data_IF_485026302539
#
_entry.id   IF_485026302539
#
_cell.length_a   1.000
_cell.length_b   1.000
_cell.length_c   1.000
_cell.angle_alpha   90.00
_cell.angle_beta   90.00
_cell.angle_gamma   90.00
#
_symmetry.space_group_name_H-M   'P 1'
#
loop_
_entity.id
_entity.type
_entity.pdbx_description
1 polymer ?
#
# COMPACT_ATOMS: atom_id res chain seq x y z
N UNK A 1 1.32 22.94 -5.63
CA UNK A 1 -0.48 22.82 -6.26
C UNK A 1 -0.76 23.29 -7.16
N UNK A 2 -0.42 24.34 -7.33
CA UNK A 2 -0.58 25.85 -8.34
C UNK A 2 0.04 25.48 -9.71
N UNK A 3 1.31 25.24 -10.00
CA UNK A 3 1.99 25.04 -10.81
C UNK A 3 1.17 23.31 -11.64
N UNK A 4 0.72 22.32 -10.63
CA UNK A 4 0.04 21.36 -11.82
C UNK A 4 -1.02 21.49 -12.27
N UNK A 5 -2.09 22.46 -11.50
CA UNK A 5 -3.08 23.08 -11.71
C UNK A 5 -3.00 24.12 -12.83
N UNK A 6 -1.87 24.47 -13.33
CA UNK A 6 -1.55 25.66 -14.61
C UNK A 6 -2.12 24.36 -16.09
N UNK A 7 -1.61 22.98 -15.54
CA UNK A 7 -2.45 22.44 -16.95
C UNK A 7 -3.82 22.08 -16.62
N UNK A 8 -4.47 22.89 -17.88
CA UNK A 8 -5.77 22.53 -17.88
C UNK A 8 -6.45 21.23 -17.14
N UNK A 9 -5.77 19.75 -17.74
CA UNK A 9 -6.49 18.54 -17.30
C UNK A 9 -6.15 18.27 -16.38
N UNK A 10 -5.86 19.11 -15.56
CA UNK A 10 -5.30 18.88 -13.48
C UNK A 10 -5.80 19.78 -12.84
N UNK A 11 -7.02 20.88 -13.72
CA UNK A 11 -7.47 21.85 -12.67
C UNK A 11 -7.93 21.36 -11.83
N UNK A 12 -9.15 20.73 -11.39
CA UNK A 12 -9.85 19.95 -11.02
C UNK A 12 -9.45 18.53 -9.89
N UNK A 13 -7.92 18.59 -10.03
CA UNK A 13 -7.09 17.43 -9.05
C UNK A 13 -7.12 17.91 -7.23
N UNK A 14 -8.19 17.18 -6.63
CA UNK A 14 -8.34 17.35 -5.40
C UNK A 14 -7.33 16.42 -4.60
N UNK A 15 -6.31 17.25 -4.17
CA UNK A 15 -5.27 16.38 -3.23
C UNK A 15 -5.64 15.86 -1.50
N UNK A 16 -5.82 14.69 -1.21
CA UNK A 16 -5.39 14.48 0.02
C UNK A 16 -4.20 15.18 0.92
N UNK A 17 -4.10 15.98 1.87
CA UNK A 17 -3.26 16.10 2.10
C UNK A 17 -3.35 15.61 3.71
N UNK A 18 -1.92 15.01 4.40
CA UNK A 18 -1.77 14.87 5.70
C UNK A 18 -0.85 15.22 6.14
N UNK A 19 -0.52 15.61 7.68
CA UNK A 19 0.60 16.57 7.99
C UNK A 19 1.88 15.55 8.45
N UNK A 20 2.91 15.84 8.40
CA UNK A 20 3.89 15.22 9.39
C UNK A 20 4.80 16.14 10.00
N UNK A 21 5.26 15.89 10.87
CA UNK A 21 6.63 16.70 11.53
C UNK A 21 7.75 16.18 10.95
N UNK A 22 8.01 15.21 10.21
CA UNK A 22 9.32 15.10 9.46
C UNK A 22 8.64 14.57 7.86
N UNK A 23 10.17 14.93 7.39
CA UNK A 23 10.04 14.63 5.71
C UNK A 23 9.86 12.83 5.73
N UNK A 24 8.30 12.85 4.94
CA UNK A 24 7.92 11.46 4.74
C UNK A 24 8.78 10.96 2.95
N UNK A 25 9.30 11.63 2.50
CA UNK A 25 9.43 11.22 1.23
C UNK A 25 11.21 11.52 1.08
N UNK A 26 12.19 11.07 0.64
CA UNK A 26 13.70 10.94 0.32
C UNK A 26 14.00 12.23 -0.62
N UNK A 27 13.31 11.91 -1.85
CA UNK A 27 13.76 12.65 -3.11
C UNK A 27 12.61 12.55 -3.67
N UNK A 28 12.41 13.94 -4.41
CA UNK A 28 11.13 13.67 -5.84
C UNK A 28 11.22 12.57 -6.91
N UNK A 29 10.24 11.96 -7.12
CA UNK A 29 10.49 10.53 -8.20
C UNK A 29 9.13 10.85 -9.19
N UNK A 30 9.28 11.11 -10.40
CA UNK A 30 8.47 10.93 -11.38
C UNK A 30 8.99 9.81 -12.61
N UNK A 31 7.79 9.06 -12.40
CA UNK A 31 7.42 8.13 -13.29
C UNK A 31 6.63 7.74 -14.16
N UNK A 32 7.10 7.38 -15.52
CA UNK A 32 6.29 7.33 -16.53
C UNK A 32 5.68 5.59 -16.56
N UNK A 33 4.52 5.63 -16.80
CA UNK A 33 3.85 3.41 -16.43
C UNK A 33 2.99 3.77 -17.48
N UNK A 34 2.13 2.40 -17.97
CA UNK A 34 1.03 2.64 -19.03
C UNK A 34 -0.11 2.41 -18.34
N UNK A 35 -0.14 2.36 -16.91
CA UNK A 35 -0.87 2.45 -16.17
C UNK A 35 -0.46 3.13 -14.68
N UNK A 36 -0.99 4.08 -14.06
CA UNK A 36 -0.80 4.63 -12.99
C UNK A 36 -0.73 3.38 -11.75
N UNK A 37 -1.51 2.66 -11.66
CA UNK A 37 -2.15 1.38 -10.91
C UNK A 37 -2.28 0.06 -12.05
N UNK A 38 -1.05 -0.91 -12.18
CA UNK A 38 -1.26 -2.36 -13.19
C UNK A 38 -2.29 -3.20 -12.42
N UNK A 39 -3.05 -2.98 -13.07
CA UNK A 39 -4.11 -4.13 -12.98
C UNK A 39 -3.82 -5.10 -14.06
N UNK A 40 -3.15 -4.87 -14.88
CA UNK A 40 -2.60 -5.77 -16.38
C UNK A 40 -3.57 -6.47 -17.07
N UNK A 41 -4.88 -5.97 -16.87
CA UNK A 41 -5.93 -5.57 -18.25
C UNK A 41 -6.21 -4.64 -18.82
N UNK A 42 -5.79 -4.11 -19.99
CA UNK A 42 -6.13 -2.78 -20.72
C UNK A 42 -7.45 -3.00 -21.18
N UNK A 43 -8.46 -4.24 -21.36
CA UNK A 43 -9.82 -3.67 -21.21
C UNK A 43 -10.65 -2.97 -20.46
N UNK A 44 -10.26 -3.04 -19.04
CA UNK A 44 -10.78 -2.42 -17.99
C UNK A 44 -10.50 -0.91 -18.15
N UNK A 45 -11.71 0.12 -18.22
CA UNK A 45 -12.07 1.46 -18.31
C UNK A 45 -12.52 1.77 -17.29
N UNK A 46 -11.97 2.29 -16.09
CA UNK A 46 -12.68 3.27 -14.54
C UNK A 46 -13.34 4.55 -15.32
N UNK A 47 -12.92 5.25 -16.35
CA UNK A 47 -13.54 6.04 -17.16
C UNK A 47 -15.20 5.85 -17.54
N UNK A 48 -15.12 4.57 -17.71
CA UNK A 48 -16.86 4.04 -18.35
C UNK A 48 -17.90 3.59 -17.55
N UNK A 49 -17.18 2.98 -16.14
CA UNK A 49 -17.93 2.46 -15.45
C UNK A 49 -17.17 1.65 -14.08
N UNK A 50 -17.98 2.11 -13.24
CA UNK A 50 -16.79 2.06 -11.49
C UNK A 50 -17.86 1.63 -10.47
N UNK A 51 -17.93 0.71 -9.34
CA UNK A 51 -19.05 0.47 -8.69
C UNK A 51 -19.09 1.81 -7.83
N UNK A 52 -20.79 1.35 -7.50
CA UNK A 52 -21.04 2.57 -5.88
C UNK A 52 -20.19 2.63 -5.38
N UNK A 53 -19.45 4.25 -5.16
CA UNK A 53 -18.83 4.61 -4.09
C UNK A 53 -19.90 4.69 -2.36
N UNK A 54 -19.38 4.66 -1.44
CA UNK A 54 -20.35 4.26 -0.43
C UNK A 54 -18.45 5.42 0.40
N UNK A 55 -19.76 6.00 1.25
CA UNK A 55 -19.23 7.17 1.84
C UNK A 55 -18.46 6.30 3.24
N UNK A 56 -17.40 6.55 3.96
CA UNK A 56 -17.18 6.60 5.33
C UNK A 56 -17.87 6.01 6.38
N UNK A 57 -18.93 7.46 6.54
CA UNK A 57 -19.75 7.31 7.65
C UNK A 57 -21.13 5.84 7.07
N UNK A 58 -21.55 5.21 5.86
CA UNK A 58 -22.43 4.46 5.70
C UNK A 58 -21.46 3.29 5.61
N UNK A 59 -20.06 2.91 5.62
CA UNK A 59 -18.77 1.99 5.36
C UNK A 59 -19.49 0.95 6.31
N UNK A 60 -19.27 1.16 7.17
CA UNK A 60 -20.08 -0.09 8.47
C UNK A 60 -20.67 -0.64 8.53
N UNK A 61 -22.07 0.23 7.89
CA UNK A 61 -23.33 -0.66 8.02
C UNK A 61 -23.37 -1.56 6.80
N UNK A 62 -22.66 -1.40 5.55
CA UNK A 62 -22.43 -2.08 4.60
C UNK A 62 -21.56 -3.24 4.58
N UNK A 63 -20.47 -2.86 5.25
CA UNK A 63 -19.69 -4.34 5.94
C UNK A 63 -20.25 -5.25 6.82
N UNK A 64 -21.33 -4.61 7.94
CA UNK A 64 -21.76 -5.62 8.68
C UNK A 64 -22.64 -6.49 8.19
N UNK A 65 -23.38 -6.28 6.91
CA UNK A 65 -24.55 -7.24 6.48
C UNK A 65 -23.79 -8.47 6.09
N UNK A 66 -24.53 -9.30 6.91
CA UNK A 66 -23.92 -10.89 6.58
C UNK A 66 -23.80 -11.29 4.86
N UNK A 67 -24.69 -10.30 4.15
CA UNK A 67 -24.79 -11.05 2.86
C UNK A 67 -24.05 -10.35 1.81
N UNK A 68 -22.83 -9.22 2.37
CA UNK A 68 -21.82 -8.84 2.05
C UNK A 68 -20.44 -9.21 1.99
N UNK A 69 -20.30 -9.59 0.91
CA UNK A 69 -18.66 -10.25 0.82
C UNK A 69 -17.60 -8.76 0.92
N UNK A 70 -17.26 -8.70 1.78
CA UNK A 70 -15.98 -8.09 2.23
C UNK A 70 -14.65 -8.14 1.69
N UNK A 71 -13.96 -6.99 0.80
CA UNK A 71 -12.79 -7.76 0.12
C UNK A 71 -11.26 -6.45 0.20
N UNK A 72 -10.45 -6.81 0.67
CA UNK A 72 -9.60 -6.32 0.63
C UNK A 72 -8.68 -6.23 -0.64
N UNK A 73 -8.76 -5.66 -1.27
CA UNK A 73 -7.89 -5.22 -2.82
C UNK A 73 -6.19 -4.89 -2.25
N UNK A 74 -6.40 -4.78 -1.50
CA UNK A 74 -4.46 -4.65 -1.22
C UNK A 74 -3.55 -6.06 -1.39
N UNK A 75 -2.68 -5.94 -1.18
CA UNK A 75 -1.25 -6.95 -1.40
C UNK A 75 -1.45 -7.32 0.25
N UNK A 76 -1.04 -8.75 -0.10
CA UNK A 76 -0.74 -9.19 1.51
C UNK A 76 -0.29 -8.59 2.53
N UNK A 77 0.90 -7.77 2.37
CA UNK A 77 1.85 -7.17 3.12
C UNK A 77 1.01 -5.98 3.97
N UNK A 78 0.36 -5.50 3.22
CA UNK A 78 -1.04 -4.30 3.67
C UNK A 78 -1.70 -4.89 4.53
N UNK A 79 -2.22 -6.02 4.27
CA UNK A 79 -3.84 -6.99 5.49
C UNK A 79 -3.09 -7.07 6.15
N UNK A 80 -1.51 -7.83 6.41
CA UNK A 80 -0.75 -8.02 7.74
C UNK A 80 -0.57 -7.09 8.53
N UNK A 81 -0.91 -5.80 8.21
CA UNK A 81 -0.55 -4.60 9.30
C UNK A 81 -2.18 -3.94 9.81
N UNK A 82 -3.36 -4.37 8.86
CA UNK A 82 -4.08 -3.81 9.71
C UNK A 82 -5.21 -4.14 8.24
N UNK A 83 -6.95 -4.34 8.63
CA UNK A 83 -7.56 -4.98 7.72
C UNK A 83 -9.12 -4.09 8.51
N UNK A 84 -9.62 -4.49 7.46
CA UNK A 84 -11.84 -4.20 8.11
C UNK A 84 -12.24 -5.51 8.83
N UNK A 85 -12.65 -5.44 9.97
CA UNK A 85 -13.65 -6.57 10.66
C UNK A 85 -14.12 -7.21 9.08
N UNK A 86 -13.79 -8.54 9.79
CA UNK A 86 -14.35 -9.59 8.55
C UNK A 86 -14.20 -9.75 6.59
N UNK A 87 -13.00 -8.45 6.53
CA UNK A 87 -12.72 -8.74 5.41
C UNK A 87 -11.97 -9.58 5.09
N UNK A 88 -12.11 -10.26 3.91
CA UNK A 88 -11.35 -11.33 3.26
C UNK A 88 -9.74 -10.61 2.36
N UNK A 89 -9.37 -11.60 2.74
CA UNK A 89 -7.70 -11.32 1.92
C UNK A 89 -7.43 -12.28 1.09
N UNK A 90 -7.76 -11.86 -0.04
CA UNK A 90 -6.83 -12.31 -1.92
C UNK A 90 -5.35 -12.90 -1.72
N UNK A 91 -4.79 -12.58 -0.63
CA UNK A 91 -3.65 -13.35 -0.59
C UNK A 91 -2.82 -12.89 -1.82
N UNK A 92 -2.93 -11.67 -2.31
CA UNK A 92 -2.47 -11.15 -3.31
C UNK A 92 -0.64 -10.38 -3.11
N UNK A 93 0.27 -10.70 -3.75
CA UNK A 93 0.98 -10.14 -3.70
C UNK A 93 1.79 -8.75 -4.17
N UNK A 94 0.73 -8.96 -5.29
CA UNK A 94 0.78 -7.67 -6.53
C UNK A 94 -0.79 -7.79 -7.31
N UNK A 95 -1.16 -6.40 -7.40
CA UNK A 95 -2.64 -5.98 -7.72
C UNK A 95 -2.69 -7.10 -9.43
N UNK A 96 -1.77 -7.29 -9.96
CA UNK A 96 -2.07 -8.71 -11.29
C UNK A 96 -2.77 -9.40 -10.68
N UNK A 97 -2.33 -9.68 -9.15
CA UNK A 97 -3.21 -11.21 -9.37
C UNK A 97 -5.05 -11.12 -8.86
N UNK A 98 -5.27 -9.43 -8.80
CA UNK A 98 -6.55 -9.02 -8.84
C UNK A 98 -7.37 -10.36 -9.31
N UNK A 99 -7.42 -10.58 -11.29
CA UNK A 99 -8.29 -10.83 -12.01
C UNK A 99 -8.25 -12.99 -11.74
N UNK A 100 -7.34 -13.14 -11.25
CA UNK A 100 -6.75 -14.32 -11.01
C UNK A 100 -7.54 -15.00 -10.11
N UNK A 101 -7.53 -14.21 -8.83
CA UNK A 101 -8.34 -14.42 -7.63
C UNK A 101 -10.12 -13.83 -7.69
N UNK A 102 -10.52 -13.29 -8.25
CA UNK A 102 -11.74 -13.04 -8.77
C UNK A 102 -12.40 -14.70 -9.86
N UNK A 103 -11.45 -15.18 -10.72
CA UNK A 103 -11.80 -15.80 -11.37
C UNK A 103 -11.71 -17.22 -10.36
N UNK A 104 -10.98 -17.20 -9.72
CA UNK A 104 -10.91 -18.79 -8.68
C UNK A 104 -12.06 -18.58 -7.18
N UNK A 105 -12.11 -17.46 -6.53
CA UNK A 105 -12.78 -17.19 -5.66
C UNK A 105 -14.22 -16.60 -5.23
N UNK A 106 -14.55 -15.56 -6.60
CA UNK A 106 -15.94 -14.94 -6.67
C UNK A 106 -17.34 -16.06 -7.67
N UNK A 107 -16.50 -16.87 -7.73
CA UNK A 107 -17.33 -18.01 -8.30
C UNK A 107 -18.54 -17.00 -9.50
N UNK A 108 -19.32 -18.04 -10.04
CA UNK A 108 -20.77 -17.47 -11.19
C UNK A 108 -21.50 -16.86 -10.61
N UNK A 109 -21.67 -16.49 -9.40
CA UNK A 109 -22.42 -16.00 -8.86
C UNK A 109 -22.57 -14.52 -8.70
N UNK A 110 -23.37 -13.95 -9.60
CA UNK A 110 -23.08 -12.81 -10.36
C UNK A 110 -24.21 -11.56 -9.48
N UNK A 111 -24.69 -11.92 -8.47
CA UNK A 111 -25.65 -11.08 -7.66
C UNK A 111 -25.34 -11.21 -6.47
N UNK A 112 -24.07 -11.72 -5.63
CA UNK A 112 -23.34 -11.61 -4.62
C UNK A 112 -22.98 -10.20 -4.64
N UNK A 113 -23.47 -9.54 -3.75
CA UNK A 113 -22.68 -8.03 -3.47
C UNK A 113 -21.30 -7.95 -2.57
N UNK A 114 -20.88 -7.01 -2.78
CA UNK A 114 -19.16 -7.11 -2.85
C UNK A 114 -19.14 -5.74 -2.52
N UNK A 115 -18.27 -5.70 -1.74
CA UNK A 115 -17.38 -4.10 -0.77
C UNK A 115 -16.20 -4.43 -0.92
N UNK A 116 -15.69 -3.23 -1.75
CA UNK A 116 -14.22 -3.28 -2.02
C UNK A 116 -13.36 -1.96 -1.45
N UNK A 117 -12.14 -2.10 -0.60
CA UNK A 117 -11.49 -1.11 -0.24
C UNK A 117 -10.08 -1.29 -0.56
N UNK A 118 -9.29 -0.13 -0.72
CA UNK A 118 -7.77 0.25 -0.64
C UNK A 118 -7.67 1.06 0.10
N UNK A 119 -6.14 1.77 0.17
CA UNK A 119 -5.77 2.22 0.98
C UNK A 119 -6.30 4.07 0.71
N UNK A 120 -6.56 4.50 -1.11
CA UNK A 120 -6.77 5.37 -1.35
C UNK A 120 -7.84 5.22 -2.38
N UNK A 121 -8.49 4.14 -2.96
CA UNK A 121 -9.45 4.13 -3.57
C UNK A 121 -8.93 3.59 -5.16
N UNK A 122 -7.63 4.40 -5.45
CA UNK A 122 -7.69 4.02 -6.48
C UNK A 122 -7.67 2.67 -7.35
N UNK A 123 -6.89 1.70 -6.43
CA UNK A 123 -7.32 0.27 -6.99
C UNK A 123 -8.86 0.21 -7.04
N UNK A 124 -9.48 0.06 -5.98
CA UNK A 124 -11.01 -0.23 -6.19
C UNK A 124 -11.35 0.31 -7.13
N UNK A 125 -11.23 1.55 -7.77
CA UNK A 125 -11.96 1.63 -9.25
C UNK A 125 -11.51 0.85 -10.38
N UNK A 126 -10.30 0.49 -10.45
CA UNK A 126 -9.89 -0.53 -11.69
C UNK A 126 -10.83 -1.90 -11.07
N UNK A 127 -10.66 -2.21 -9.65
CA UNK A 127 -11.54 -3.59 -9.51
C UNK A 127 -12.45 -3.81 -9.66
N UNK A 128 -13.25 -2.50 -9.01
CA UNK A 128 -15.04 -2.81 -9.31
C UNK A 128 -15.50 -2.12 -10.82
N UNK A 129 -14.39 -1.61 -11.80
CA UNK A 129 -14.57 -1.76 -13.17
C UNK A 129 -14.71 -2.86 -13.48
N UNK A 130 -13.70 -4.01 -13.06
CA UNK A 130 -13.34 -5.28 -13.78
C UNK A 130 -14.27 -6.18 -13.14
N UNK A 131 -14.77 -6.09 -12.14
CA UNK A 131 -16.06 -7.06 -11.35
C UNK A 131 -17.32 -6.51 -12.46
N UNK A 132 -17.57 -5.40 -12.85
CA UNK A 132 -18.75 -5.01 -13.28
C UNK A 132 -18.81 -5.47 -14.67
N UNK A 133 -18.00 -5.28 -15.69
CA UNK A 133 -16.99 -6.09 -16.85
C UNK A 133 -17.64 -7.78 -16.84
N UNK A 134 -16.99 -8.44 -15.68
CA UNK A 134 -17.06 -9.67 -15.43
C UNK A 134 -18.82 -10.52 -15.08
N UNK A 135 -19.41 -8.96 -15.06
CA UNK A 135 -21.13 -9.05 -15.38
C UNK A 135 -21.39 -9.41 -13.53
N UNK A 136 -20.63 -8.84 -12.60
CA UNK A 136 -21.36 -8.68 -11.12
C UNK A 136 -21.93 -7.00 -10.95
N UNK A 137 -23.35 -7.57 -10.43
CA UNK A 137 -24.36 -6.64 -10.18
C UNK A 137 -24.34 -5.32 -9.49
N UNK A 138 -23.89 -5.91 -8.05
CA UNK A 138 -24.10 -5.27 -6.90
C UNK A 138 -22.43 -5.32 -6.62
N UNK A 139 -21.78 -4.31 -7.29
CA UNK A 139 -20.08 -3.86 -6.65
C UNK A 139 -20.07 -2.61 -5.99
N UNK A 140 -19.67 -2.68 -4.26
CA UNK A 140 -19.39 -1.23 -3.77
C UNK A 140 -18.40 -0.86 -3.52
N UNK A 141 -17.62 0.20 -2.96
CA UNK A 141 -16.40 0.55 -2.76
C UNK A 141 -16.13 1.87 -1.63
N UNK A 142 -15.18 1.74 -0.74
CA UNK A 142 -15.05 2.84 0.18
C UNK A 142 -14.84 4.18 -0.67
N UNK A 143 -15.18 5.50 -0.96
CA UNK A 143 -14.89 6.15 -0.87
C UNK A 143 -13.22 7.32 -0.50
N UNK A 144 -12.79 7.20 -1.15
CA UNK A 144 -11.57 7.83 -0.72
C UNK A 144 -10.55 6.35 0.05
N UNK A 145 -10.76 4.85 0.01
CA UNK A 145 -10.68 4.07 0.96
C UNK A 145 -10.14 4.37 2.52
N UNK A 146 -9.64 3.64 2.93
CA UNK A 146 -9.06 3.44 4.45
C UNK A 146 -8.57 5.30 5.28
N UNK A 147 -7.37 5.60 4.21
CA UNK A 147 -7.32 6.84 5.15
C UNK A 147 -8.33 7.78 5.26
N UNK A 148 -9.13 8.04 3.81
CA UNK A 148 -10.41 9.08 4.15
C UNK A 148 -11.23 8.27 5.48
N UNK A 149 -11.80 7.14 5.52
CA UNK A 149 -11.83 6.11 6.69
C UNK A 149 -11.51 6.87 8.20
N UNK A 150 -9.93 6.52 8.01
CA UNK A 150 -9.51 6.56 9.26
C UNK A 150 -9.42 8.34 9.73
N UNK A 151 -9.63 8.93 8.80
CA UNK A 151 -9.65 10.68 9.04
C UNK A 151 -11.41 11.48 9.47
N UNK A 152 -12.12 10.48 8.73
CA UNK A 152 -13.35 10.90 9.25
C UNK A 152 -14.38 9.96 10.69
N UNK A 153 -14.31 8.86 10.72
CA UNK A 153 -14.46 7.82 11.69
C UNK A 153 -13.80 7.82 12.75
N UNK A 154 -14.52 8.30 13.71
CA UNK A 154 -13.56 8.00 15.02
C UNK A 154 -13.55 6.19 15.97
N UNK A 155 -12.45 6.28 16.22
CA UNK A 155 -12.09 5.49 16.92
C UNK A 155 -12.86 3.78 17.47
N UNK A 156 -13.75 4.62 18.31
CA UNK A 156 -14.71 4.07 19.00
C UNK A 156 -16.05 3.46 18.16
N UNK A 157 -16.35 3.97 17.39
CA UNK A 157 -16.67 3.40 16.37
C UNK A 157 -16.61 2.53 15.01
N UNK A 158 -15.64 2.47 15.12
CA UNK A 158 -14.76 1.95 13.68
C UNK A 158 -14.69 0.56 13.67
N UNK A 159 -15.24 -0.15 12.78
CA UNK A 159 -14.62 -1.69 12.19
C UNK A 159 -13.04 -1.70 11.66
N UNK A 160 -12.52 -0.84 12.06
CA UNK A 160 -10.63 -0.91 11.14
C UNK A 160 -9.99 -1.61 11.76
N UNK A 161 -9.33 -2.78 12.02
CA UNK A 161 -8.48 -3.30 13.06
C UNK A 161 -6.96 -3.38 12.52
N UNK A 162 -5.72 -3.04 13.37
CA UNK A 162 -4.98 -2.77 13.37
C UNK A 162 -4.42 -1.43 12.76
N UNK A 163 -3.16 -0.98 11.75
CA UNK A 163 -2.80 0.21 11.25
C UNK A 163 -2.81 0.26 9.49
N UNK A 164 -3.27 1.12 8.82
CA UNK A 164 -3.05 1.63 7.38
C UNK A 164 -1.69 1.76 7.23
N UNK A 165 -1.30 0.28 6.01
CA UNK A 165 -0.09 0.61 5.16
C UNK A 165 -0.04 1.55 4.07
N UNK A 166 0.48 3.00 4.45
CA UNK A 166 1.17 3.70 3.30
C UNK A 166 2.33 3.54 2.45
N UNK A 167 2.63 4.27 1.62
CA UNK A 167 3.63 4.07 0.77
C UNK A 167 5.23 4.97 1.01
N UNK A 168 5.01 5.62 1.97
CA UNK A 168 5.99 6.37 2.27
C UNK A 168 6.92 6.25 3.68
N UNK A 169 7.80 6.56 4.29
CA UNK A 169 8.70 6.60 5.14
C UNK A 169 8.37 6.65 6.74
N UNK A 170 6.63 6.75 6.76
CA UNK A 170 6.17 6.27 8.23
C UNK A 170 5.47 4.97 7.97
N UNK A 171 5.47 4.25 6.73
CA UNK A 171 5.27 3.05 6.78
C UNK A 171 3.50 2.86 7.18
N UNK A 172 3.06 3.44 8.32
CA UNK A 172 1.84 3.06 8.22
C UNK A 172 0.79 4.08 9.11
N UNK A 173 -0.01 4.43 8.94
CA UNK A 173 -0.74 5.26 10.00
C UNK A 173 -2.36 5.34 10.66
N UNK A 174 -2.29 5.79 11.70
CA UNK A 174 -3.89 5.18 12.61
C UNK A 174 -4.85 5.80 12.31
N UNK A 175 -5.83 6.35 13.46
CA UNK A 175 -7.17 7.30 13.27
C UNK A 175 -6.27 8.64 13.53
N UNK A 176 -7.00 9.52 12.57
CA UNK A 176 -6.33 10.80 12.21
C UNK A 176 -5.21 11.16 11.62
N UNK A 177 -4.71 10.02 10.70
CA UNK A 177 -3.47 9.68 9.79
C UNK A 177 -2.50 10.06 10.65
N UNK A 178 -2.39 9.85 12.15
CA UNK A 178 -1.39 9.71 12.48
C UNK A 178 -0.29 8.49 12.64
N UNK A 179 0.74 9.11 12.48
CA UNK A 179 2.07 7.96 12.06
C UNK A 179 1.60 6.91 13.23
N UNK A 180 2.10 5.74 11.90
CA UNK A 180 1.95 4.34 13.22
C UNK A 180 2.96 3.97 13.41
N UNK A 181 3.32 2.15 13.90
CA UNK A 181 4.13 1.92 14.58
C UNK A 181 4.82 1.15 14.19
N UNK A 182 4.79 0.46 13.35
CA UNK A 182 4.96 -0.48 11.71
C UNK A 182 6.01 -0.72 11.37
N UNK A 183 7.01 -1.43 11.68
CA UNK A 183 8.11 -1.58 11.40
C UNK A 183 8.56 -2.58 10.20
N UNK A 184 8.91 -1.88 9.25
CA UNK A 184 9.49 -3.06 8.06
C UNK A 184 10.83 -3.68 8.27
N UNK A 185 11.00 -5.34 8.27
CA UNK A 185 12.36 -6.05 7.80
C UNK A 185 13.14 -5.31 6.72
N UNK A 186 14.54 -4.94 7.06
CA UNK A 186 15.53 -4.34 6.70
C UNK A 186 16.08 -5.20 5.53
N UNK A 187 15.58 -6.50 5.39
CA UNK A 187 16.13 -7.05 4.57
C UNK A 187 15.14 -7.41 3.77
N UNK A 188 13.65 -7.73 3.32
CA UNK A 188 12.82 -7.69 2.55
C UNK A 188 11.63 -7.22 2.72
N UNK A 189 11.45 -5.83 3.94
CA UNK A 189 10.68 -5.08 3.99
C UNK A 189 9.40 -5.43 4.14
N UNK A 190 9.01 -6.53 4.65
CA UNK A 190 8.01 -7.52 5.22
C UNK A 190 7.72 -6.67 6.48
N UNK A 191 6.08 -6.54 6.70
CA UNK A 191 5.84 -5.70 8.24
C UNK A 191 6.40 -6.80 9.62
N UNK A 192 6.96 -6.24 10.00
CA UNK A 192 7.03 -6.93 11.61
C UNK A 192 5.82 -7.07 12.74
N UNK A 193 5.55 -8.31 13.32
CA UNK A 193 4.95 -8.07 14.51
C UNK A 193 5.82 -8.43 15.71
N UNK A 194 5.13 -7.87 16.87
CA UNK A 194 6.15 -7.83 17.99
C UNK A 194 7.16 -9.54 18.28
N UNK A 195 6.37 -10.37 17.79
CA UNK A 195 6.76 -11.74 17.94
C UNK A 195 8.16 -12.17 17.30
N UNK A 196 7.53 -11.36 15.56
CA UNK A 196 8.83 -11.51 14.56
C UNK A 196 9.89 -10.66 15.24
N UNK A 197 10.61 -9.48 15.92
CA UNK A 197 11.27 -8.95 16.85
C UNK A 197 11.76 -9.73 17.58
N UNK A 198 11.00 -10.80 18.44
CA UNK A 198 11.40 -11.43 19.39
C UNK A 198 12.11 -13.04 18.88
N UNK A 199 12.06 -12.86 17.72
CA UNK A 199 12.51 -14.52 16.79
C UNK A 199 13.91 -14.84 17.17
N UNK A 200 14.86 -15.53 17.31
CA UNK A 200 16.04 -15.61 17.11
C UNK A 200 16.84 -15.34 15.46
N UNK A 201 15.72 -15.72 14.73
CA UNK A 201 15.81 -15.77 13.42
C UNK A 201 15.76 -13.83 12.57
N UNK A 202 15.64 -12.93 13.38
CA UNK A 202 15.51 -11.70 13.45
C UNK A 202 16.81 -10.76 14.02
N UNK A 203 17.38 -10.26 13.11
CA UNK A 203 18.38 -10.02 12.75
C UNK A 203 18.08 -8.30 12.38
N UNK A 204 18.67 -7.34 13.35
CA UNK A 204 18.00 -5.59 12.69
C UNK A 204 19.00 -5.31 11.83
N UNK A 205 18.63 -4.85 10.91
CA UNK A 205 19.29 -5.03 9.74
C UNK A 205 19.44 -5.80 8.41
N UNK A 206 19.09 -6.75 8.91
CA UNK A 206 19.83 -8.05 7.82
C UNK A 206 18.19 -8.97 7.74
N UNK A 207 17.30 -9.23 9.03
CA UNK A 207 16.54 -10.53 8.30
C UNK A 207 15.33 -10.35 9.42
N UNK A 208 14.56 -11.23 9.31
CA UNK A 208 13.71 -11.81 9.71
C UNK A 208 13.15 -12.88 9.27
N UNK A 209 11.87 -13.22 10.41
CA UNK A 209 11.79 -15.01 10.22
C UNK A 209 11.43 -15.08 9.00
N UNK A 210 10.66 -14.25 8.31
CA UNK A 210 9.93 -14.58 6.86
C UNK A 210 11.04 -14.77 5.81
N UNK A 211 12.51 -14.18 6.34
CA UNK A 211 13.53 -13.86 5.16
C UNK A 211 14.63 -14.67 5.33
N UNK A 212 15.03 -15.20 6.80
CA UNK A 212 16.64 -15.62 7.20
C UNK A 212 16.49 -17.21 6.62
N UNK A 213 15.86 -17.60 5.89
CA UNK A 213 16.54 -19.19 5.22
C UNK A 213 16.47 -18.82 4.02
N UNK A 214 15.88 -17.72 3.43
CA UNK A 214 16.32 -17.46 1.97
C UNK A 214 16.94 -16.52 1.29
N UNK A 215 17.68 -15.77 2.81
CA UNK A 215 18.99 -15.14 2.19
C UNK A 215 20.40 -15.57 1.93
N UNK A 216 20.75 -15.59 0.81
CA UNK A 216 22.30 -15.99 0.61
C UNK A 216 23.23 -14.65 1.09
N UNK A 217 24.45 -15.29 0.93
CA UNK A 217 25.88 -15.10 1.70
C UNK A 217 25.70 -13.46 1.14
N UNK A 218 25.90 -13.70 -0.59
CA UNK A 218 26.24 -12.03 -0.87
C UNK A 218 25.19 -11.31 -0.76
N UNK A 219 23.49 -11.58 -0.76
CA UNK A 219 22.56 -10.51 -0.29
C UNK A 219 22.71 -10.08 1.50
N UNK A 220 23.15 -10.83 2.29
CA UNK A 220 23.37 -11.15 3.68
C UNK A 220 24.39 -9.82 4.04
N UNK A 221 25.36 -10.42 3.06
CA UNK A 221 26.79 -8.90 3.58
C UNK A 221 26.30 -8.03 3.27
N UNK A 222 25.75 -7.98 1.60
CA UNK A 222 24.92 -6.73 1.37
C UNK A 222 24.35 -5.44 2.07
N UNK A 223 23.32 -6.74 2.72
CA UNK A 223 22.30 -6.40 3.40
C UNK A 223 22.85 -5.51 4.92
N UNK A 224 24.00 -6.53 5.56
CA UNK A 224 25.33 -6.07 6.70
C UNK A 224 25.99 -4.55 6.38
N UNK A 225 26.60 -4.62 5.26
CA UNK A 225 27.32 -3.67 4.99
C UNK A 225 26.30 -1.75 4.51
N UNK A 226 25.33 -2.52 3.83
CA UNK A 226 23.83 -1.02 4.11
C UNK A 226 23.52 -0.78 5.82
N UNK A 227 23.33 -1.30 6.47
CA UNK A 227 23.00 -1.76 8.10
C UNK A 227 24.36 -0.93 8.54
N UNK A 228 25.82 -1.06 8.43
CA UNK A 228 26.74 -0.22 8.65
C UNK A 228 26.86 0.91 8.58
N UNK A 229 26.56 1.01 7.13
CA UNK A 229 26.71 2.51 6.33
C UNK A 229 25.01 3.60 7.44
N UNK A 230 24.45 2.93 7.38
CA UNK A 230 23.22 3.66 7.79
C UNK A 230 23.81 3.88 9.72
N UNK A 231 23.90 3.29 10.06
CA UNK A 231 24.58 3.74 11.70
C UNK A 231 25.93 4.80 11.45
N UNK A 232 26.95 4.21 11.26
CA UNK A 232 27.46 5.05 10.49
C UNK A 232 27.54 6.86 10.10
N UNK A 233 26.73 6.97 9.38
CA UNK A 233 25.97 8.20 8.96
C UNK A 233 25.11 9.10 10.43
N UNK A 234 23.96 7.90 11.16
CA UNK A 234 23.57 8.50 12.04
C UNK A 234 24.22 9.22 13.37
N UNK A 235 25.76 8.13 13.48
CA UNK A 235 26.62 8.60 14.84
C UNK A 235 27.19 9.81 14.19
N UNK A 236 27.24 10.43 12.72
CA UNK A 236 27.57 11.52 12.02
C UNK A 236 26.85 12.59 11.87
N UNK A 237 25.47 12.19 12.32
CA UNK A 237 24.52 13.20 11.95
C UNK A 237 24.12 13.64 10.45
N UNK A 238 24.59 13.01 9.70
CA UNK A 238 24.58 13.18 8.61
C UNK A 238 23.47 12.22 7.38
N UNK A 239 22.84 12.63 6.64
CA UNK A 239 21.77 11.80 5.36
C UNK A 239 22.60 10.69 4.87
N UNK A 240 22.08 9.85 5.03
CA UNK A 240 22.79 8.32 4.29
C UNK A 240 21.60 8.06 3.14
N UNK A 241 19.96 7.91 3.30
CA UNK A 241 18.69 7.86 2.40
C UNK A 241 18.94 8.47 1.25
N UNK A 242 18.46 8.28 -0.16
CA UNK A 242 18.63 9.38 -0.75
C UNK A 242 19.38 10.27 -1.37
N UNK A 243 20.72 10.07 -1.07
CA UNK A 243 21.66 11.06 -1.53
C UNK A 243 22.13 10.70 -2.98
N UNK A 244 22.11 11.59 -3.76
CA UNK A 244 22.46 11.22 -5.39
C UNK A 244 24.04 11.15 -4.97
N UNK A 245 24.37 9.65 -5.08
CA UNK A 245 25.92 9.42 -4.90
C UNK A 245 27.06 9.96 -6.53
N UNK A 246 27.88 11.00 -5.64
CA UNK A 246 28.97 11.11 -6.68
C UNK A 246 28.95 10.38 -8.20
N UNK A 247 29.14 10.80 -9.24
CA UNK A 247 28.94 9.79 -10.20
C UNK A 247 30.67 9.58 -9.87
N UNK A 248 31.12 8.18 -10.18
CA UNK A 248 32.30 7.76 -10.36
C UNK A 248 32.93 8.16 -11.22
N UNK A 249 33.54 9.33 -10.85
CA UNK A 249 34.43 9.83 -11.77
C UNK A 249 35.57 8.41 -12.37
N UNK A 250 34.89 8.15 -13.70
CA UNK A 250 36.54 7.11 -14.54
C UNK A 250 37.28 7.53 -14.54
N UNK A 251 38.39 6.99 -14.06
CA UNK A 251 40.03 7.31 -13.99
C UNK A 251 40.33 7.58 -15.68
N UNK A 252 41.01 8.94 -16.09
CA UNK A 252 41.61 9.14 -17.57
C UNK A 252 41.85 7.77 -18.25
N UNK A 253 41.59 7.34 -19.19
CA UNK A 253 42.06 6.81 -20.01
C UNK A 253 43.35 6.80 -20.35
N UNK A 254 44.74 6.27 -19.71
CA UNK A 254 46.04 6.45 -20.07
C UNK A 254 46.26 6.39 -21.37
N UNK A 255 46.29 7.25 -21.97
CA UNK A 255 46.60 7.56 -23.40
C UNK A 255 48.10 6.45 -23.60
#
# INVERSE_FOLDING_TARGET
>A
MKYIQEDSRFTDINPRIAQSVRATFYRLRIITRPEIVTLGDPSIDPKKVVGKYVQPEEWNALIRDPAVKVIDTRNEYEVKVGTFKGAENPHTENFRQWSDYVEKELGPNKKQKIAMFCTGGIRCEKASSHLLENGFEEVYHLKGGILNYLENIPPEESDWNGECFIFDNRVSVTHGLKDGETKLCFGCRWPLSDDDLKSEKYEYGISCPRCFESLNEKKKSSLQERHRQLKLAQERDVPHLGLKMPSKSLPPLQS
#
